data_IF_405017660446
#
_entry.id   IF_405017660446
#
_cell.length_a   1.000
_cell.length_b   1.000
_cell.length_c   1.000
_cell.angle_alpha   90.00
_cell.angle_beta   90.00
_cell.angle_gamma   90.00
#
_symmetry.space_group_name_H-M   'P 1'
#
loop_
_entity.id
_entity.type
_entity.pdbx_description
1 polymer ?
#
# COMPACT_ATOMS: atom_id res chain seq x y z
N UNK A 1 15.56 14.18 8.83
CA UNK A 1 14.10 14.86 8.65
C UNK A 1 13.82 13.61 9.52
N UNK A 2 12.74 14.18 10.27
CA UNK A 2 12.31 13.53 11.84
C UNK A 2 11.74 12.04 11.15
N UNK A 3 11.19 11.67 11.58
CA UNK A 3 9.85 10.49 11.46
C UNK A 3 9.15 10.88 11.83
N UNK A 4 7.88 11.01 10.62
CA UNK A 4 6.69 10.90 11.00
C UNK A 4 5.40 9.51 11.02
N UNK A 5 4.64 9.70 11.76
CA UNK A 5 3.58 8.97 11.14
C UNK A 5 2.39 9.29 10.70
N UNK A 6 2.37 8.29 9.44
CA UNK A 6 1.50 8.38 8.12
C UNK A 6 -0.36 8.14 9.05
N UNK A 7 -0.73 8.90 8.74
CA UNK A 7 -2.09 9.25 9.24
C UNK A 7 -3.19 8.77 8.88
N UNK A 8 -2.95 8.84 7.52
CA UNK A 8 -3.93 8.59 6.38
C UNK A 8 -3.85 7.33 5.17
N UNK A 9 -4.71 6.45 5.83
CA UNK A 9 -4.81 5.13 4.61
C UNK A 9 -5.24 5.32 3.38
N UNK A 10 -4.47 5.12 2.23
CA UNK A 10 -5.43 5.32 0.42
C UNK A 10 -6.25 4.14 0.35
N UNK A 11 -7.51 4.50 -0.07
CA UNK A 11 -8.00 3.73 -0.91
C UNK A 11 -7.70 2.64 -1.75
N UNK A 12 -8.31 1.10 -1.75
CA UNK A 12 -7.33 -0.08 -2.21
C UNK A 12 -7.75 0.27 -3.68
N UNK A 13 -8.39 0.93 -4.19
CA UNK A 13 -9.07 1.08 -5.33
C UNK A 13 -7.58 2.06 -6.71
N UNK A 14 -7.17 2.91 -5.32
CA UNK A 14 -6.28 3.92 -5.98
C UNK A 14 -4.86 3.57 -6.09
N UNK A 15 -4.56 2.35 -5.01
CA UNK A 15 -3.51 1.06 -4.99
C UNK A 15 -3.60 0.44 -6.31
N UNK A 16 -4.64 -0.36 -6.53
CA UNK A 16 -5.03 -1.37 -7.94
C UNK A 16 -4.41 -0.53 -8.83
N UNK A 17 -5.30 1.21 -9.08
CA UNK A 17 -5.11 1.60 -9.87
C UNK A 17 -3.46 2.30 -10.57
N UNK A 18 -2.62 1.92 -9.38
CA UNK A 18 -0.83 2.29 -9.34
C UNK A 18 -0.27 0.51 -9.79
N UNK A 19 -0.98 -0.34 -9.57
CA UNK A 19 -0.69 -1.40 -10.18
C UNK A 19 -0.55 -1.50 -11.37
N UNK A 20 0.43 -2.87 -12.26
CA UNK A 20 0.32 -3.56 -13.25
C UNK A 20 -1.10 -4.07 -13.58
N UNK A 21 -1.92 -4.16 -14.45
CA UNK A 21 -3.35 -4.46 -14.94
C UNK A 21 -3.43 -5.79 -14.50
N UNK A 22 -2.20 -6.67 -15.31
CA UNK A 22 -2.36 -8.36 -14.73
C UNK A 22 -2.42 -8.58 -13.74
N UNK A 23 -1.09 -7.37 -12.61
CA UNK A 23 -0.83 -7.90 -11.05
C UNK A 23 -1.87 -7.25 -10.46
N UNK A 24 -2.80 -6.15 -10.85
CA UNK A 24 -3.76 -6.09 -10.04
C UNK A 24 -5.15 -6.98 -9.93
N UNK A 25 -5.04 -7.51 -11.34
CA UNK A 25 -6.24 -8.71 -11.46
C UNK A 25 -5.68 -9.96 -10.61
N UNK A 26 -5.15 -10.27 -10.57
CA UNK A 26 -3.99 -11.66 -9.78
C UNK A 26 -4.29 -11.23 -8.32
N UNK A 27 -4.09 -10.58 -8.34
CA UNK A 27 -4.32 -10.00 -6.49
C UNK A 27 -5.37 -9.63 -5.96
N UNK A 28 -5.87 -8.96 -6.57
CA UNK A 28 -7.33 -9.31 -6.36
C UNK A 28 -8.26 -10.40 -6.40
N UNK A 29 -8.05 -11.49 -7.25
CA UNK A 29 -8.21 -12.62 -7.05
C UNK A 29 -7.56 -13.87 -6.16
N UNK A 30 -6.26 -13.63 -5.78
CA UNK A 30 -6.04 -14.02 -5.05
C UNK A 30 -6.25 -13.75 -3.29
N UNK A 31 -5.84 -12.43 -2.99
CA UNK A 31 -6.05 -12.04 -1.49
C UNK A 31 -7.22 -11.12 -1.52
N UNK A 32 -8.09 -10.69 -2.53
CA UNK A 32 -9.05 -9.96 -2.15
C UNK A 32 -9.29 -7.91 -2.13
N UNK A 33 -8.52 -7.80 -1.15
CA UNK A 33 -7.47 -5.94 -1.04
C UNK A 33 -6.79 -6.31 -0.13
N UNK A 34 -6.42 -4.98 -0.04
CA UNK A 34 -4.54 -4.78 0.89
C UNK A 34 -4.78 -5.09 2.00
N UNK A 35 -4.15 -5.15 3.55
CA UNK A 35 -3.83 -5.26 4.92
C UNK A 35 -4.17 -3.81 5.03
N UNK A 36 -4.47 -3.65 6.25
CA UNK A 36 -4.13 -2.12 6.62
C UNK A 36 -2.39 -1.72 6.74
N UNK A 37 -1.68 -2.11 6.92
CA UNK A 37 -0.12 -1.93 6.97
C UNK A 37 0.20 -1.23 5.17
N UNK A 38 -0.43 -2.31 4.50
CA UNK A 38 0.07 -2.32 3.18
C UNK A 38 -0.98 -0.97 2.24
N UNK A 39 -2.28 -0.78 3.03
CA UNK A 39 -2.95 1.11 3.01
C UNK A 39 -1.94 1.95 2.98
N UNK A 40 -1.38 1.68 4.03
CA UNK A 40 -0.85 3.26 4.53
C UNK A 40 0.74 3.08 3.91
N UNK A 41 1.55 2.03 3.44
CA UNK A 41 2.67 1.89 2.85
C UNK A 41 2.71 1.70 1.52
N UNK A 42 2.19 1.10 0.47
CA UNK A 42 2.22 0.72 -0.83
C UNK A 42 2.24 2.18 -1.44
N UNK A 43 1.70 3.30 -1.24
CA UNK A 43 1.67 4.33 -1.95
C UNK A 43 2.64 5.02 -1.85
N UNK A 44 3.42 5.45 -0.41
CA UNK A 44 4.27 5.98 0.46
C UNK A 44 5.77 5.39 -0.71
N UNK A 45 5.65 3.77 -0.70
CA UNK A 45 6.92 2.99 -1.78
C UNK A 45 7.14 3.71 -3.10
N UNK A 46 6.01 3.77 -3.50
CA UNK A 46 5.59 3.84 -4.84
C UNK A 46 6.16 5.08 -5.52
N UNK A 47 6.11 6.01 -4.20
CA UNK A 47 6.74 7.53 -4.81
C UNK A 47 8.17 7.77 -3.65
N UNK A 48 8.86 6.60 -3.97
CA UNK A 48 10.16 6.79 -3.53
C UNK A 48 10.59 7.15 -1.80
N UNK A 49 9.43 7.29 -0.98
CA UNK A 49 9.52 7.89 0.36
C UNK A 49 9.72 6.91 1.50
N UNK A 50 10.79 7.32 2.13
CA UNK A 50 11.89 6.49 3.27
C UNK A 50 10.18 5.99 4.10
N UNK A 51 10.09 4.57 4.21
CA UNK A 51 8.60 4.42 4.99
C UNK A 51 9.47 3.07 5.91
N UNK A 52 9.03 3.63 7.29
CA UNK A 52 9.40 2.13 8.43
C UNK A 52 7.86 1.53 8.05
N UNK A 53 7.97 0.29 7.89
CA UNK A 53 6.25 -0.57 8.48
C UNK A 53 6.68 -1.44 9.71
N UNK A 54 5.55 -1.06 10.73
CA UNK A 54 5.86 -2.00 11.83
C UNK A 54 4.41 -2.56 11.87
N UNK A 55 4.22 -3.91 11.53
CA UNK A 55 2.89 -4.68 11.76
C UNK A 55 3.21 -5.91 12.21
N UNK A 56 2.05 -6.95 12.95
CA UNK A 56 1.64 -8.00 13.43
C UNK A 56 2.28 -9.22 12.08
N UNK A 57 2.70 -10.53 12.49
CA UNK A 57 2.86 -11.21 11.52
C UNK A 57 2.24 -11.98 11.12
#
# INVERSE_FOLDING_TARGET
MPIEFQKAKYAPEKIFGMLNPMLSAWFKARFGTFTEPQLYSIPNIHFRENTLISAET
#
